data_IF_874512153075
#
_entry.id   IF_874512153075
#
_cell.length_a   1.000
_cell.length_b   1.000
_cell.length_c   1.000
_cell.angle_alpha   90.00
_cell.angle_beta   90.00
_cell.angle_gamma   90.00
#
_symmetry.space_group_name_H-M   'P 1'
#
loop_
_entity.id
_entity.type
_entity.pdbx_description
1 polymer ?
#
# COMPACT_ATOMS: atom_id res chain seq x y z
N UNK A 1 33.41 25.40 12.75
CA UNK A 1 32.83 24.13 11.88
C UNK A 1 31.92 24.30 12.56
N UNK A 2 30.36 24.24 12.16
CA UNK A 2 29.68 24.16 12.42
C UNK A 2 28.58 22.50 12.72
N UNK A 3 28.28 22.16 14.11
CA UNK A 3 28.06 20.46 13.94
C UNK A 3 26.66 20.90 13.12
N UNK A 4 25.98 20.17 12.11
CA UNK A 4 25.12 19.70 11.95
C UNK A 4 24.12 18.97 13.24
N UNK A 5 23.55 19.44 14.44
CA UNK A 5 22.98 18.48 14.95
C UNK A 5 21.75 18.17 14.35
N UNK A 6 21.90 16.60 14.58
CA UNK A 6 20.72 15.83 13.94
C UNK A 6 19.53 16.70 14.94
N UNK A 7 18.95 17.33 14.34
CA UNK A 7 17.50 16.96 15.28
C UNK A 7 16.71 15.71 15.09
N UNK A 8 16.76 15.47 16.29
CA UNK A 8 15.85 14.13 16.62
C UNK A 8 14.58 14.79 16.78
N UNK A 9 13.64 14.75 15.72
CA UNK A 9 12.34 15.48 15.71
C UNK A 9 11.48 14.00 16.34
N UNK A 10 10.83 14.88 17.51
CA UNK A 10 9.58 13.68 17.90
C UNK A 10 8.82 13.32 17.24
N UNK A 11 8.45 11.84 17.67
CA UNK A 11 8.06 11.40 16.39
C UNK A 11 6.36 11.98 16.22
N UNK A 12 5.88 12.64 17.41
CA UNK A 12 4.65 13.58 17.64
C UNK A 12 4.79 14.34 16.37
N UNK A 13 5.87 15.49 15.96
CA UNK A 13 6.09 16.18 15.17
C UNK A 13 6.17 16.13 13.70
N UNK A 14 6.65 14.58 13.39
CA UNK A 14 7.01 14.24 12.37
C UNK A 14 5.07 14.04 11.98
N UNK A 15 4.65 12.88 12.51
CA UNK A 15 3.29 12.72 12.14
C UNK A 15 2.33 14.05 11.99
N UNK A 16 2.48 14.72 12.46
CA UNK A 16 1.87 15.88 12.42
C UNK A 16 2.12 16.78 11.31
N UNK A 17 3.26 17.26 11.28
CA UNK A 17 4.06 17.85 9.70
C UNK A 17 3.74 17.06 8.53
N UNK A 18 3.58 15.89 8.43
CA UNK A 18 3.06 15.02 7.34
C UNK A 18 1.84 14.54 6.90
N UNK A 19 0.81 14.78 8.35
CA UNK A 19 -0.59 15.01 8.14
C UNK A 19 -0.90 16.63 7.58
N UNK A 20 -0.36 17.39 7.83
CA UNK A 20 -0.57 19.06 7.51
C UNK A 20 -0.17 19.13 6.28
N UNK A 21 1.38 18.34 5.23
CA UNK A 21 1.41 18.44 4.40
C UNK A 21 0.53 17.46 3.30
N UNK A 22 -0.01 16.65 3.84
CA UNK A 22 -0.89 15.49 3.09
C UNK A 22 -2.40 16.44 2.72
N UNK A 23 -2.63 17.12 3.63
CA UNK A 23 -3.96 18.37 3.95
C UNK A 23 -3.65 18.89 2.53
N UNK A 24 -2.10 19.58 2.59
CA UNK A 24 -2.54 20.56 1.21
C UNK A 24 -2.20 19.61 -0.05
N UNK A 25 -1.62 18.55 0.02
CA UNK A 25 -1.74 17.56 -1.19
C UNK A 25 -2.81 17.44 -2.00
N UNK A 26 -3.90 17.07 -0.81
CA UNK A 26 -5.66 16.94 -1.27
C UNK A 26 -6.14 18.34 -2.09
N UNK A 27 -5.81 19.44 -2.06
CA UNK A 27 -6.20 20.62 -2.12
C UNK A 27 -5.46 21.01 -3.44
N UNK A 28 -4.78 20.58 -4.12
CA UNK A 28 -3.75 20.69 -5.54
C UNK A 28 -3.55 21.71 -5.69
N UNK A 29 -2.87 22.77 -4.53
CA UNK A 29 -2.68 24.13 -4.27
C UNK A 29 -1.03 24.39 -4.93
N UNK A 30 -1.27 25.39 -5.14
CA UNK A 30 0.42 26.03 -5.78
C UNK A 30 1.81 25.99 -4.92
N UNK A 31 1.31 25.42 -3.38
CA UNK A 31 2.34 24.72 -3.03
C UNK A 31 2.54 23.26 -2.52
N UNK A 32 1.84 22.91 -3.67
CA UNK A 32 1.86 20.94 -3.29
C UNK A 32 3.35 20.18 -3.76
N UNK A 33 3.99 21.13 -4.56
CA UNK A 33 5.30 20.53 -4.45
C UNK A 33 6.28 20.52 -3.67
N UNK A 34 6.15 21.68 -2.55
CA UNK A 34 7.32 21.70 -1.38
C UNK A 34 6.46 21.04 -0.55
N UNK A 35 5.12 20.81 -0.35
CA UNK A 35 4.46 19.82 0.38
C UNK A 35 4.54 18.57 0.12
N UNK A 36 4.95 17.97 -0.86
CA UNK A 36 4.96 16.45 -1.66
C UNK A 36 6.82 16.28 -0.86
N UNK A 37 7.58 17.31 -1.48
CA UNK A 37 9.29 17.12 -0.67
C UNK A 37 9.11 16.68 0.61
N UNK A 38 8.69 17.61 1.50
CA UNK A 38 8.52 17.63 3.05
C UNK A 38 7.86 15.85 3.30
N UNK A 39 6.62 15.72 2.48
CA UNK A 39 6.19 14.20 2.36
C UNK A 39 7.27 12.93 2.31
N UNK A 40 7.70 13.47 1.50
CA UNK A 40 8.74 12.29 1.14
C UNK A 40 9.94 12.26 2.33
N UNK A 41 10.41 13.65 3.25
CA UNK A 41 11.66 13.33 3.68
C UNK A 41 10.82 12.73 5.21
N UNK A 42 10.12 13.38 5.37
CA UNK A 42 8.87 13.09 6.81
C UNK A 42 8.89 11.30 6.82
N UNK A 43 8.02 10.83 5.58
CA UNK A 43 8.43 9.16 5.21
C UNK A 43 9.96 8.58 5.23
N UNK A 44 10.51 9.29 5.11
CA UNK A 44 12.24 8.70 5.29
C UNK A 44 12.50 8.75 6.17
N UNK A 45 12.57 9.72 7.48
CA UNK A 45 12.46 9.55 8.64
C UNK A 45 11.80 8.75 9.82
N UNK A 46 10.56 8.84 9.31
CA UNK A 46 9.65 7.84 10.15
C UNK A 46 10.48 6.16 9.82
N UNK A 47 10.22 5.83 8.72
CA UNK A 47 11.49 4.68 7.97
C UNK A 47 12.65 4.15 9.11
N UNK A 48 13.50 5.40 8.93
CA UNK A 48 14.66 5.71 9.77
C UNK A 48 14.41 5.16 11.35
N UNK A 49 13.61 5.31 11.88
CA UNK A 49 12.65 5.48 13.85
C UNK A 49 11.99 4.06 13.41
N UNK A 50 11.73 3.43 12.05
CA UNK A 50 11.47 1.76 12.48
C UNK A 50 12.21 0.77 12.01
N UNK A 51 13.46 1.36 11.65
CA UNK A 51 14.45 0.09 11.24
C UNK A 51 16.10 0.64 11.81
N UNK A 52 16.15 1.52 12.37
CA UNK A 52 17.23 1.98 13.26
C UNK A 52 18.00 1.26 13.99
N UNK A 53 18.68 0.85 14.18
CA UNK A 53 19.83 -0.19 14.51
C UNK A 53 20.41 0.31 16.01
N UNK A 54 20.57 1.66 16.92
CA UNK A 54 21.31 1.85 17.65
C UNK A 54 21.10 1.87 19.15
N UNK A 55 19.84 1.48 19.58
CA UNK A 55 19.65 1.15 20.72
C UNK A 55 18.15 0.42 21.00
N UNK A 56 18.04 -1.08 21.84
CA UNK A 56 16.75 -1.79 21.16
C UNK A 56 15.98 -1.28 21.92
N UNK A 57 15.84 -0.52 23.67
CA UNK A 57 15.36 -0.40 24.18
C UNK A 57 14.19 0.73 24.08
N UNK A 58 15.14 1.93 23.80
CA UNK A 58 14.70 3.05 23.12
C UNK A 58 14.11 3.41 21.51
N UNK A 59 14.58 2.55 21.23
CA UNK A 59 13.94 1.78 19.51
C UNK A 59 12.61 1.49 19.69
N UNK A 60 12.54 0.62 20.77
CA UNK A 60 10.94 0.42 21.35
C UNK A 60 10.39 1.02 21.52
N UNK A 61 10.69 2.32 22.42
CA UNK A 61 9.47 3.31 22.83
C UNK A 61 9.25 4.26 21.61
N UNK A 62 10.31 4.29 21.09
CA UNK A 62 10.05 5.56 20.30
C UNK A 62 9.19 5.23 18.75
N UNK A 63 9.24 3.94 18.55
CA UNK A 63 8.29 2.85 17.87
C UNK A 63 7.36 2.69 17.96
N UNK A 64 6.89 2.58 19.40
CA UNK A 64 5.37 2.90 20.24
C UNK A 64 4.81 4.17 20.31
N UNK A 65 5.62 5.16 20.37
CA UNK A 65 4.89 6.68 20.31
C UNK A 65 4.76 6.93 18.82
N UNK A 66 5.38 6.64 18.12
CA UNK A 66 5.11 6.75 16.28
C UNK A 66 3.88 5.85 16.09
N UNK A 67 3.79 4.69 16.65
CA UNK A 67 2.48 3.71 16.54
C UNK A 67 1.34 4.64 16.91
N UNK A 68 1.30 5.02 18.02
CA UNK A 68 0.09 5.89 19.20
C UNK A 68 -0.19 6.94 18.08
N UNK A 69 0.75 7.50 17.93
CA UNK A 69 0.28 8.95 17.18
C UNK A 69 0.02 8.76 15.82
N UNK A 70 0.49 7.71 14.86
CA UNK A 70 0.08 7.23 13.52
C UNK A 70 -1.82 6.62 14.06
N UNK A 71 -2.58 6.16 15.18
CA UNK A 71 -3.81 5.57 15.25
C UNK A 71 -4.43 7.10 15.80
N UNK A 72 -3.66 7.82 16.54
CA UNK A 72 -4.59 9.01 17.39
C UNK A 72 -5.33 10.02 16.13
N UNK A 73 -4.05 10.21 14.99
CA UNK A 73 -3.64 11.27 13.82
C UNK A 73 -4.30 10.68 12.91
N UNK A 74 -5.09 9.51 12.68
CA UNK A 74 -5.48 8.96 11.75
C UNK A 74 -4.76 8.84 10.61
N UNK A 75 -3.52 9.11 10.22
CA UNK A 75 -2.72 9.07 9.68
C UNK A 75 -2.18 8.03 8.59
N UNK A 76 -2.31 7.11 9.08
CA UNK A 76 -2.38 5.79 8.10
C UNK A 76 -3.72 5.39 7.48
N UNK A 77 -4.81 5.77 7.66
CA UNK A 77 -5.87 6.05 6.74
C UNK A 77 -5.87 6.96 5.55
N UNK A 78 -4.78 8.58 5.95
CA UNK A 78 -5.31 9.28 4.99
C UNK A 78 -3.88 9.20 3.76
N UNK A 79 -2.43 8.21 4.32
CA UNK A 79 -1.43 7.94 3.60
C UNK A 79 -2.37 6.80 2.43
N UNK A 80 -3.23 6.20 3.02
CA UNK A 80 -3.64 4.69 1.81
C UNK A 80 -4.34 5.65 0.92
N UNK A 81 -5.55 6.46 1.47
CA UNK A 81 -6.68 7.42 1.02
C UNK A 81 -5.85 8.36 -0.68
N UNK A 82 -4.46 8.89 0.11
CA UNK A 82 -3.85 9.81 -0.46
C UNK A 82 -2.62 9.20 -1.50
N UNK A 83 -2.36 7.54 -1.22
CA UNK A 83 -1.06 6.98 -2.00
C UNK A 83 -0.99 7.17 -3.09
N UNK A 84 -1.97 7.52 -4.16
CA UNK A 84 -1.88 7.70 -5.21
C UNK A 84 -1.14 9.64 -5.60
N UNK A 85 -1.69 10.45 -4.66
CA UNK A 85 -0.58 11.38 -4.99
C UNK A 85 1.02 11.96 -4.10
N UNK A 86 0.93 10.93 -3.18
CA UNK A 86 2.55 11.13 -2.88
C UNK A 86 3.67 11.26 -4.39
N UNK A 87 3.26 10.58 -5.19
CA UNK A 87 4.47 10.96 -6.32
C UNK A 87 3.34 11.24 -7.51
N UNK A 88 2.61 11.71 -7.93
CA UNK A 88 1.81 12.38 -8.77
C UNK A 88 2.76 13.39 -9.25
N UNK A 89 2.94 14.24 -8.44
CA UNK A 89 3.01 15.63 -8.49
C UNK A 89 4.59 15.95 -9.29
N UNK A 90 5.04 15.11 -8.94
CA UNK A 90 7.23 15.21 -9.17
C UNK A 90 6.76 14.44 -10.58
N UNK A 91 6.02 13.67 -10.94
CA UNK A 91 5.98 13.64 -12.99
C UNK A 91 5.17 14.92 -13.98
N UNK A 92 4.43 15.53 -13.34
CA UNK A 92 3.91 17.13 -13.63
C UNK A 92 5.55 17.97 -13.59
N UNK A 93 6.07 18.08 -12.32
CA UNK A 93 7.11 18.25 -12.40
C UNK A 93 8.45 18.08 -13.37
N UNK A 94 8.82 16.84 -13.96
CA UNK A 94 9.33 16.35 -14.92
C UNK A 94 9.04 16.74 -16.61
N UNK A 95 8.06 17.23 -16.52
CA UNK A 95 7.24 17.77 -17.82
C UNK A 95 7.29 19.17 -18.02
N UNK A 96 7.10 19.68 -16.84
CA UNK A 96 6.71 20.97 -16.59
C UNK A 96 7.88 22.46 -16.72
N UNK A 97 8.15 22.50 -18.34
CA UNK A 97 9.15 23.45 -18.76
C UNK A 97 9.54 23.39 -20.30
N UNK A 98 8.22 22.43 -20.92
CA UNK A 98 8.45 23.00 -22.62
C UNK A 98 7.31 22.73 -22.73
N UNK A 99 6.67 24.29 -23.25
CA UNK A 99 5.20 24.53 -24.45
C UNK A 99 5.58 23.84 -25.76
N UNK A 100 4.30 22.90 -25.67
CA UNK A 100 4.20 22.02 -26.32
C UNK A 100 4.67 23.01 -28.51
N UNK A 101 5.56 23.69 -28.37
CA UNK A 101 5.46 24.36 -29.79
C UNK A 101 7.11 24.69 -30.31
N UNK A 102 8.47 23.59 -29.48
CA UNK A 102 9.35 24.06 -30.26
C UNK A 102 10.38 22.72 -30.26
N UNK A 103 9.82 21.72 -31.47
CA UNK A 103 10.77 20.66 -31.68
C UNK A 103 11.62 21.07 -32.52
N UNK A 104 12.73 21.96 -32.60
CA UNK A 104 13.84 22.06 -33.71
C UNK A 104 14.89 21.79 -32.81
N UNK A 105 16.00 21.48 -32.93
CA UNK A 105 17.52 21.39 -32.81
C UNK A 105 17.59 21.36 -30.87
N UNK A 106 18.06 19.94 -29.91
CA UNK A 106 18.83 20.38 -29.00
C UNK A 106 20.04 19.32 -28.88
N UNK A 107 20.82 19.28 -29.43
CA UNK A 107 22.07 18.15 -29.53
C UNK A 107 22.30 17.84 -28.05
N UNK A 108 22.66 15.88 -28.07
CA UNK A 108 23.42 15.86 -27.39
C UNK A 108 24.47 16.19 -25.85
N UNK A 109 23.42 15.85 -24.91
CA UNK A 109 23.96 15.99 -23.52
C UNK A 109 22.72 14.72 -23.16
N UNK A 110 23.73 13.32 -22.40
CA UNK A 110 22.96 12.20 -21.99
C UNK A 110 21.93 12.42 -21.13
N UNK A 111 20.71 12.29 -20.52
CA UNK A 111 20.00 13.58 -19.69
C UNK A 111 20.01 11.59 -18.52
N UNK A 112 20.96 11.58 -17.10
CA UNK A 112 20.64 10.57 -16.62
C UNK A 112 19.45 11.54 -15.19
N UNK A 113 19.10 12.69 -15.50
CA UNK A 113 18.48 13.39 -14.85
C UNK A 113 16.94 12.42 -14.60
N UNK A 114 16.34 11.78 -15.89
CA UNK A 114 15.23 11.01 -15.66
C UNK A 114 15.71 9.80 -14.54
N UNK A 115 16.68 9.26 -14.55
CA UNK A 115 16.65 8.07 -13.68
C UNK A 115 16.57 8.17 -12.01
N UNK A 116 17.55 9.51 -12.26
CA UNK A 116 17.25 9.79 -10.11
C UNK A 116 15.77 10.41 -10.09
N UNK A 117 15.36 10.72 -11.01
CA UNK A 117 13.88 11.03 -10.45
C UNK A 117 13.36 10.62 -10.30
N UNK A 118 13.36 9.30 -11.54
CA UNK A 118 12.25 7.76 -11.33
C UNK A 118 12.27 7.19 -10.05
N UNK A 119 13.53 7.17 -9.81
CA UNK A 119 14.23 5.97 -8.60
C UNK A 119 14.11 7.15 -6.98
N UNK A 120 13.54 8.22 -7.13
CA UNK A 120 13.22 9.10 -6.34
C UNK A 120 11.39 9.13 -6.34
N UNK A 121 10.62 8.66 -7.26
CA UNK A 121 9.43 9.01 -7.55
C UNK A 121 8.95 7.25 -6.71
N UNK A 122 9.74 6.02 -6.93
CA UNK A 122 9.19 4.35 -6.43
C UNK A 122 9.67 4.48 -5.01
N UNK A 123 10.26 5.75 -4.71
CA UNK A 123 10.61 5.69 -3.21
C UNK A 123 9.53 6.17 -2.08
N UNK A 124 8.56 6.85 -2.81
CA UNK A 124 7.42 7.26 -1.40
C UNK A 124 6.84 6.70 -0.99
N UNK A 125 5.61 5.67 -2.29
CA UNK A 125 4.59 4.97 -2.15
C UNK A 125 5.15 3.15 -1.26
N UNK A 126 6.21 2.95 -1.84
CA UNK A 126 6.89 1.61 -1.40
C UNK A 126 7.55 2.12 0.46
N UNK A 127 7.88 3.35 0.82
CA UNK A 127 8.05 4.21 1.67
C UNK A 127 6.64 3.47 2.86
N UNK A 128 5.86 4.34 2.36
CA UNK A 128 4.45 3.74 2.92
C UNK A 128 3.95 2.59 3.37
N UNK A 129 4.41 1.45 1.76
CA UNK A 129 3.83 0.29 2.22
C UNK A 129 4.78 -0.55 3.27
N UNK A 130 6.11 -0.09 3.23
CA UNK A 130 6.92 -0.63 4.27
C UNK A 130 6.46 -0.06 5.95
N UNK A 131 6.39 1.04 6.04
CA UNK A 131 6.01 1.55 7.44
C UNK A 131 4.76 1.14 7.48
N UNK A 132 3.99 1.05 6.81
CA UNK A 132 2.39 0.12 7.28
C UNK A 132 2.45 -1.03 7.56
N UNK A 133 3.68 -2.09 7.21
CA UNK A 133 3.52 -3.38 7.09
C UNK A 133 4.38 -3.83 8.56
N UNK A 134 5.74 -2.70 8.74
CA UNK A 134 6.31 -2.77 9.77
C UNK A 134 5.40 -2.46 11.28
N UNK A 135 4.55 -1.51 11.00
CA UNK A 135 3.64 -1.27 12.20
C UNK A 135 2.57 -1.97 12.23
N UNK A 136 2.16 -2.55 11.09
CA UNK A 136 1.14 -4.28 11.32
C UNK A 136 1.28 -5.09 12.17
N UNK A 137 2.94 -5.47 11.84
CA UNK A 137 3.58 -6.66 12.12
C UNK A 137 4.30 -6.27 14.24
N UNK A 138 3.78 -5.59 14.06
CA UNK A 138 3.89 -5.10 15.53
C UNK A 138 3.44 -5.64 16.90
N UNK A 139 4.50 -6.50 17.56
CA UNK A 139 3.15 -6.92 19.12
C UNK A 139 3.82 -6.21 20.23
N UNK A 140 2.43 -6.13 21.06
CA UNK A 140 2.90 -5.70 22.37
C UNK A 140 2.32 -7.13 23.03
N UNK A 141 3.31 -7.79 23.72
CA UNK A 141 2.74 -9.23 24.53
C UNK A 141 2.13 -9.63 23.44
N UNK A 142 1.15 -10.02 23.29
CA UNK A 142 -0.01 -10.70 22.89
C UNK A 142 -0.84 -10.66 22.11
N UNK A 143 -0.81 -8.81 22.03
CA UNK A 143 -1.67 -8.02 21.33
C UNK A 143 -0.81 -7.79 20.01
N UNK A 144 -2.11 -7.77 18.92
CA UNK A 144 -1.74 -6.79 18.06
C UNK A 144 -2.18 -5.11 17.68
N UNK A 145 -1.97 -4.25 18.52
CA UNK A 145 -2.38 -3.12 18.25
C UNK A 145 -2.99 -2.47 17.09
N UNK A 146 -2.12 -2.86 16.14
CA UNK A 146 -2.87 -2.51 14.35
C UNK A 146 -3.87 -3.05 13.79
N UNK A 147 -3.72 -4.35 14.24
CA UNK A 147 -4.67 -5.65 13.84
C UNK A 147 -6.53 -5.03 14.38
N UNK A 148 -6.10 -4.67 15.89
CA UNK A 148 -7.41 -4.34 16.51
C UNK A 148 -7.73 -2.83 15.74
N UNK A 149 -7.07 -2.12 15.50
CA UNK A 149 -6.86 -0.69 14.91
C UNK A 149 -7.85 -0.78 13.98
N UNK A 150 -7.26 -1.99 12.81
CA UNK A 150 -7.76 -1.62 11.73
C UNK A 150 -9.42 -2.86 11.78
N UNK A 151 -9.30 -3.74 12.40
CA UNK A 151 -10.86 -4.47 12.73
C UNK A 151 -11.67 -3.46 13.07
N UNK A 152 -11.52 -1.97 13.69
CA UNK A 152 -12.32 -1.21 14.38
C UNK A 152 -12.04 0.25 12.80
N UNK A 153 -11.73 0.21 12.35
CA UNK A 153 -11.55 0.65 10.84
C UNK A 153 -11.36 0.23 9.30
N UNK A 154 -12.14 -0.96 9.07
CA UNK A 154 -12.59 -1.79 8.26
C UNK A 154 -12.42 -0.99 6.55
N UNK A 155 -12.88 0.49 6.73
CA UNK A 155 -12.53 0.73 5.42
C UNK A 155 -11.52 0.84 4.96
N UNK A 156 -10.19 0.61 5.96
CA UNK A 156 -8.98 0.25 5.61
C UNK A 156 -8.52 -0.72 4.67
N UNK A 157 -9.22 -1.71 4.94
CA UNK A 157 -8.92 -3.28 4.02
C UNK A 157 -9.91 -2.68 2.44
N UNK A 158 -11.16 -2.03 2.79
CA UNK A 158 -11.62 -1.91 1.34
C UNK A 158 -10.82 -1.00 0.67
N UNK A 159 -10.53 0.05 1.18
CA UNK A 159 -9.25 1.08 0.48
C UNK A 159 -8.41 0.50 -0.08
N UNK A 160 -7.47 -0.42 0.49
CA UNK A 160 -6.20 -1.20 -0.34
C UNK A 160 -7.15 -2.31 -1.40
N UNK A 161 -8.46 -2.77 -1.10
CA UNK A 161 -8.80 -3.73 -2.17
C UNK A 161 -9.08 -2.70 -3.51
N UNK A 162 -9.98 -1.43 -3.25
CA UNK A 162 -10.18 -1.07 -4.19
C UNK A 162 -8.78 0.18 -5.46
N UNK A 163 -8.21 -0.48 -4.18
CA UNK A 163 -6.34 -0.06 -5.00
C UNK A 163 -6.11 -0.71 -6.01
N UNK A 164 -6.33 -2.17 -6.71
CA UNK A 164 -6.27 -2.89 -7.96
C UNK A 164 -6.93 -2.56 -8.47
N UNK A 165 -7.68 -1.14 -9.06
CA UNK A 165 -8.47 -0.62 -10.16
C UNK A 165 -7.59 0.57 -10.39
N UNK A 166 -6.77 0.64 -9.82
CA UNK A 166 -5.76 2.19 -9.30
C UNK A 166 -4.57 1.61 -10.35
N UNK A 167 -3.88 1.57 -11.16
CA UNK A 167 -2.61 1.00 -12.16
C UNK A 167 -1.84 1.11 -11.32
N UNK A 168 -1.35 2.81 -10.80
CA UNK A 168 -0.35 3.06 -10.26
C UNK A 168 0.15 3.56 -8.97
N UNK A 169 -1.34 2.22 -8.26
CA UNK A 169 -0.60 2.08 -6.97
C UNK A 169 -1.13 0.65 -6.08
N UNK A 170 -1.87 0.19 -7.77
CA UNK A 170 -2.21 -1.31 -7.41
C UNK A 170 -1.51 -2.33 -6.82
N UNK A 171 -0.18 -2.52 -6.74
CA UNK A 171 1.20 -3.47 -6.53
C UNK A 171 1.40 -2.84 -5.35
N UNK A 172 1.42 -1.71 -4.93
CA UNK A 172 1.38 -1.58 -3.19
C UNK A 172 0.10 -1.38 -2.35
N UNK A 173 -0.87 -1.24 -3.30
CA UNK A 173 -2.02 -1.91 -2.26
C UNK A 173 -2.18 -3.63 -2.00
N UNK A 174 -1.51 -3.97 -3.09
CA UNK A 174 -1.71 -5.72 -3.04
C UNK A 174 -0.94 -6.14 -1.89
N UNK A 175 0.35 -5.56 -1.69
CA UNK A 175 1.64 -5.67 -0.89
C UNK A 175 0.81 -5.95 0.63
N UNK A 176 0.71 -4.45 1.09
CA UNK A 176 -0.03 -3.63 1.86
C UNK A 176 -1.10 -4.63 2.75
N UNK A 177 -2.41 -5.35 1.48
CA UNK A 177 -3.55 -5.66 1.75
C UNK A 177 -2.91 -7.39 2.01
N UNK A 178 -1.82 -7.86 0.93
CA UNK A 178 -1.60 -9.17 1.52
C UNK A 178 -1.01 -9.52 3.06
N UNK A 179 -0.06 -8.27 3.50
CA UNK A 179 0.02 -8.43 4.91
C UNK A 179 -0.72 -8.56 6.04
N UNK A 180 -2.06 -7.93 5.59
CA UNK A 180 -2.88 -7.88 6.75
C UNK A 180 -3.79 -8.72 6.53
N UNK A 181 -3.99 -9.98 5.87
CA UNK A 181 -4.67 -11.21 5.21
C UNK A 181 -3.93 -12.07 6.03
N UNK A 182 -2.80 -11.93 6.76
CA UNK A 182 -1.68 -12.74 7.57
C UNK A 182 -2.68 -13.13 8.63
N UNK A 183 -3.26 -12.05 9.10
CA UNK A 183 -3.86 -12.01 10.53
C UNK A 183 -5.51 -12.69 10.41
N UNK A 184 -6.12 -13.66 10.96
CA UNK A 184 -7.35 -14.23 10.66
C UNK A 184 -8.14 -13.19 10.92
N UNK A 185 -8.24 -12.20 11.49
CA UNK A 185 -9.50 -10.67 11.59
C UNK A 185 -9.45 -10.46 10.76
N UNK A 186 -8.59 -10.34 9.89
CA UNK A 186 -8.85 -8.86 8.83
C UNK A 186 -9.12 -9.65 7.54
N UNK A 187 -8.51 -11.01 7.54
CA UNK A 187 -8.88 -12.05 6.65
C UNK A 187 -10.58 -11.97 6.51
N UNK A 188 -10.73 -12.36 7.59
CA UNK A 188 -12.19 -12.99 7.61
C UNK A 188 -13.16 -11.52 7.23
N UNK A 189 -12.85 -10.27 7.73
CA UNK A 189 -13.57 -8.91 7.32
C UNK A 189 -13.22 -9.00 6.12
N UNK A 190 -12.62 -10.01 5.38
CA UNK A 190 -12.43 -9.24 3.77
C UNK A 190 -13.44 -10.50 3.60
N UNK A 191 -13.14 -11.52 3.41
CA UNK A 191 -13.64 -12.91 3.19
C UNK A 191 -15.28 -12.67 3.24
N UNK A 192 -15.39 -12.65 4.30
CA UNK A 192 -17.30 -12.32 4.54
C UNK A 192 -17.76 -10.75 4.04
N UNK A 193 -17.29 -10.36 3.20
CA UNK A 193 -17.31 -8.97 2.52
C UNK A 193 -18.09 -9.29 1.13
N UNK A 194 -19.12 -7.82 0.36
CA UNK A 194 -19.21 -8.10 -0.77
C UNK A 194 -18.04 -8.10 -1.58
N UNK A 195 -17.31 -7.27 -0.94
CA UNK A 195 -15.76 -7.13 -1.72
C UNK A 195 -15.19 -8.09 -2.10
N UNK A 196 -15.06 -9.04 -1.51
CA UNK A 196 -14.16 -10.57 -2.10
C UNK A 196 -14.86 -11.20 -3.30
N UNK A 197 -15.72 -10.39 -4.37
CA UNK A 197 -16.70 -10.77 -5.38
C UNK A 197 -15.98 -10.25 -6.62
N UNK A 198 -15.10 -8.65 -5.97
CA UNK A 198 -14.55 -7.84 -7.03
C UNK A 198 -13.05 -8.75 -7.25
N UNK A 199 -12.24 -9.67 -6.71
CA UNK A 199 -11.21 -10.56 -7.01
C UNK A 199 -11.65 -11.11 -8.30
N UNK A 200 -12.83 -11.63 -7.99
CA UNK A 200 -12.78 -12.63 -9.39
C UNK A 200 -12.76 -11.41 -11.21
N UNK A 201 -13.49 -10.19 -11.00
CA UNK A 201 -12.65 -9.53 -12.00
C UNK A 201 -11.33 -8.98 -11.63
N UNK A 202 -10.76 -8.62 -10.75
CA UNK A 202 -9.40 -8.13 -10.67
C UNK A 202 -8.02 -9.43 -11.41
N UNK A 203 -8.58 -10.75 -11.44
CA UNK A 203 -7.87 -11.72 -11.88
C UNK A 203 -7.55 -12.16 -13.09
N UNK A 204 -8.91 -11.19 -13.66
CA UNK A 204 -9.09 -10.98 -15.07
C UNK A 204 -8.72 -9.71 -15.67
N UNK A 205 -7.88 -8.81 -15.23
CA UNK A 205 -7.32 -7.66 -15.64
C UNK A 205 -6.64 -8.05 -17.07
N UNK A 206 -6.60 -7.01 -18.00
CA UNK A 206 -5.75 -7.23 -19.32
C UNK A 206 -4.17 -6.43 -18.30
N UNK A 207 -3.73 -6.21 -17.44
CA UNK A 207 -2.56 -5.79 -17.27
C UNK A 207 -1.85 -7.13 -16.46
N UNK A 208 -1.39 -7.39 -16.68
CA UNK A 208 -0.47 -9.06 -16.47
C UNK A 208 0.06 -8.89 -14.90
N UNK A 209 0.53 -7.68 -14.15
CA UNK A 209 1.10 -7.73 -13.09
C UNK A 209 0.16 -7.76 -12.20
N UNK A 210 -0.62 -6.75 -12.25
CA UNK A 210 -1.89 -6.48 -11.50
C UNK A 210 -2.79 -7.77 -11.30
N UNK A 211 -2.76 -8.18 -12.31
CA UNK A 211 -3.57 -9.48 -12.31
C UNK A 211 -3.24 -10.72 -11.98
N UNK A 212 -1.79 -10.58 -11.97
CA UNK A 212 -1.13 -11.70 -11.29
C UNK A 212 -0.63 -11.66 -9.70
N UNK A 213 -0.63 -10.44 -9.32
CA UNK A 213 -0.50 -9.83 -7.95
C UNK A 213 -1.99 -9.97 -7.89
N UNK A 214 -2.70 -9.83 -7.99
CA UNK A 214 -4.45 -9.93 -7.42
C UNK A 214 -4.87 -11.00 -7.20
N UNK A 215 -3.98 -12.29 -8.06
CA UNK A 215 -4.59 -13.87 -8.02
C UNK A 215 -4.12 -14.16 -6.75
N UNK A 216 -2.48 -13.71 -6.55
CA UNK A 216 -1.67 -13.82 -5.35
C UNK A 216 -2.55 -13.68 -3.90
N UNK A 217 -3.16 -12.37 -3.78
CA UNK A 217 -3.61 -11.99 -2.75
C UNK A 217 -5.54 -12.88 -2.83
N UNK A 218 -6.00 -13.13 -3.89
CA UNK A 218 -6.91 -14.52 -3.82
C UNK A 218 -7.28 -15.46 -3.43
N UNK A 219 -5.66 -15.91 -4.17
CA UNK A 219 -5.14 -17.46 -3.97
C UNK A 219 -4.66 -17.44 -1.74
N UNK A 220 -4.65 -16.24 -1.45
CA UNK A 220 -3.69 -16.20 0.34
C UNK A 220 -5.05 -16.27 0.93
N UNK A 221 -5.89 -15.60 0.16
CA UNK A 221 -7.27 -15.58 1.06
C UNK A 221 -7.89 -16.93 1.18
N UNK A 222 -8.18 -17.46 0.14
CA UNK A 222 -8.71 -19.07 0.17
C UNK A 222 -7.71 -20.47 0.66
N UNK A 223 -6.70 -19.73 0.93
CA UNK A 223 -5.30 -20.73 1.25
C UNK A 223 -4.62 -20.68 2.64
N UNK A 224 -4.98 -19.72 3.42
CA UNK A 224 -4.04 -19.55 4.49
C UNK A 224 -4.77 -19.86 5.87
N UNK A 225 -6.00 -19.40 6.32
CA UNK A 225 -6.82 -19.78 7.12
C UNK A 225 -7.81 -20.72 7.27
N UNK A 226 -7.41 -21.79 6.81
CA UNK A 226 -8.04 -23.12 6.17
C UNK A 226 -9.33 -23.42 7.19
N UNK A 227 -9.42 -23.23 8.36
CA UNK A 227 -10.74 -23.41 9.18
C UNK A 227 -11.77 -22.27 8.65
N UNK A 228 -11.53 -20.80 8.77
CA UNK A 228 -11.90 -19.98 8.17
C UNK A 228 -12.64 -20.13 6.94
N UNK A 229 -11.97 -20.77 6.14
CA UNK A 229 -11.98 -21.02 4.51
C UNK A 229 -13.13 -21.97 4.54
N UNK A 230 -12.87 -22.97 4.98
CA UNK A 230 -14.19 -23.91 5.04
C UNK A 230 -15.21 -23.71 5.21
N UNK A 231 -15.53 -23.02 6.02
CA UNK A 231 -16.83 -22.16 7.01
C UNK A 231 -16.94 -21.28 6.28
N UNK A 232 -16.53 -20.61 5.04
CA UNK A 232 -16.99 -19.46 3.90
C UNK A 232 -17.59 -20.49 2.86
N UNK A 233 -16.53 -20.96 2.39
CA UNK A 233 -16.79 -22.26 1.33
C UNK A 233 -18.15 -22.75 1.30
N UNK A 234 -18.25 -23.64 2.38
CA UNK A 234 -19.22 -24.33 2.55
C UNK A 234 -20.87 -23.49 2.81
N UNK A 235 -20.48 -22.19 3.56
CA UNK A 235 -21.69 -21.39 3.22
C UNK A 235 -22.25 -20.55 2.23
N UNK A 236 -20.97 -20.56 1.24
CA UNK A 236 -21.17 -19.59 -0.03
C UNK A 236 -21.21 -20.52 -1.32
N UNK A 237 -21.04 -21.90 -1.33
CA UNK A 237 -20.55 -22.98 -2.49
C UNK A 237 -21.07 -22.28 -3.54
N UNK A 238 -22.83 -22.50 -3.75
CA UNK A 238 -22.75 -21.87 -5.07
C UNK A 238 -22.65 -20.61 -5.77
N UNK A 239 -22.51 -19.81 -5.01
CA UNK A 239 -21.48 -18.18 -5.47
C UNK A 239 -20.58 -18.46 -6.05
N UNK A 240 -19.47 -19.34 -5.24
CA UNK A 240 -18.41 -19.39 -5.43
C UNK A 240 -17.97 -20.17 -6.65
N UNK A 241 -18.45 -21.10 -6.51
CA UNK A 241 -18.37 -22.42 -7.58
C UNK A 241 -18.89 -21.39 -9.22
N UNK A 242 -19.59 -21.24 -9.44
CA UNK A 242 -20.45 -20.78 -10.31
C UNK A 242 -19.28 -19.36 -10.59
N UNK A 243 -18.96 -18.36 -9.82
CA UNK A 243 -17.39 -17.24 -10.25
C UNK A 243 -16.19 -18.21 -10.58
N UNK A 244 -16.00 -19.45 -10.26
CA UNK A 244 -15.09 -20.15 -10.20
C UNK A 244 -15.22 -20.80 -11.80
N UNK A 245 -15.97 -21.65 -11.88
CA UNK A 245 -16.61 -21.79 -13.25
C UNK A 245 -15.96 -21.35 -14.26
N UNK A 246 -16.32 -20.12 -14.42
CA UNK A 246 -16.11 -18.88 -15.61
C UNK A 246 -14.52 -18.74 -15.16
N UNK A 247 -14.07 -18.66 -14.35
CA UNK A 247 -12.44 -18.51 -14.64
C UNK A 247 -11.55 -19.92 -14.94
N UNK A 248 -12.46 -20.85 -15.39
CA UNK A 248 -11.86 -22.15 -15.56
C UNK A 248 -12.12 -21.77 -17.08
N UNK A 249 -13.26 -21.18 -17.51
CA UNK A 249 -13.02 -21.04 -18.78
C UNK A 249 -12.27 -19.13 -19.63
N UNK A 250 -12.06 -19.06 -18.43
CA UNK A 250 -11.30 -17.65 -19.32
C UNK A 250 -10.22 -18.01 -20.04
N UNK A 251 -10.29 -17.01 -20.98
CA UNK A 251 -9.31 -16.67 -22.30
C UNK A 251 -8.04 -16.61 -21.71
N UNK A 252 -7.66 -16.03 -20.38
CA UNK A 252 -6.48 -15.70 -19.95
C UNK A 252 -5.94 -17.40 -19.39
N UNK A 253 -5.00 -17.69 -20.04
CA UNK A 253 -4.26 -19.29 -19.91
C UNK A 253 -4.23 -19.31 -18.85
N UNK A 254 -2.83 -18.05 -17.78
CA UNK A 254 -2.51 -17.82 -16.73
C UNK A 254 -3.47 -17.67 -15.51
N UNK A 255 -4.94 -17.26 -15.80
CA UNK A 255 -5.76 -17.10 -14.60
C UNK A 255 -6.33 -18.80 -14.85
N UNK A 256 -6.59 -19.30 -15.77
CA UNK A 256 -7.45 -20.71 -16.09
C UNK A 256 -6.23 -21.41 -15.50
N UNK A 257 -5.33 -21.30 -15.79
CA UNK A 257 -4.49 -22.63 -15.19
C UNK A 257 -4.16 -22.63 -13.97
N UNK A 258 -3.70 -21.36 -13.24
CA UNK A 258 -3.78 -20.83 -11.62
C UNK A 258 -5.14 -21.57 -10.99
N UNK A 259 -6.24 -20.56 -11.36
CA UNK A 259 -8.08 -20.70 -11.17
C UNK A 259 -7.86 -22.55 -10.95
N UNK A 260 -7.42 -23.22 -11.91
CA UNK A 260 -7.90 -24.63 -11.50
C UNK A 260 -6.66 -25.34 -10.62
N UNK A 261 -5.64 -25.19 -10.89
CA UNK A 261 -4.93 -25.38 -9.27
C UNK A 261 -5.35 -24.64 -7.84
N UNK A 262 -5.89 -23.98 -7.73
CA UNK A 262 -6.14 -23.29 -6.31
C UNK A 262 -7.51 -24.27 -6.08
N UNK A 263 -8.41 -24.74 -7.02
CA UNK A 263 -9.75 -25.11 -6.81
C UNK A 263 -9.34 -26.84 -7.00
N UNK A 264 -8.12 -27.13 -6.87
CA UNK A 264 -7.58 -28.26 -6.45
C UNK A 264 -6.84 -28.26 -5.10
N UNK A 265 -6.24 -27.62 -4.96
CA UNK A 265 -6.13 -26.75 -3.38
C UNK A 265 -7.22 -26.69 -2.37
N UNK A 266 -8.35 -26.60 -2.68
CA UNK A 266 -9.07 -26.26 -1.48
C UNK A 266 -10.45 -27.10 -1.34
N UNK A 267 -10.94 -28.05 -2.30
CA UNK A 267 -11.40 -29.28 -2.58
C UNK A 267 -10.68 -30.49 -1.78
#
# INVERSE_FOLDING_TARGET
MPLFGKLQKNPADIVKTLKENMAILEKHDKKAVKASEEVSKCLQVMKEILYGTNDKDHHTETVTQLAQELYSSGLLISLIKNLKLIDFESEACALGGASATSISNRSKHSPTWPLICLSTIKQGKKDVSQIFNNILRRQVGTCAPTVDYICSNQHILFMLLKGYEMPQVALNCGIMLRECIRHEPLAKIILLSEHFSDFFRYVEMSTFDIASDAFATFKDLLTRHKALVAEFLDQNYDMVFNEYEKLLHSENYVTKRQSLKVMIETI
#
